data_IF_814822661091
#
_entry.id   IF_814822661091
#
_cell.length_a   1.000
_cell.length_b   1.000
_cell.length_c   1.000
_cell.angle_alpha   90.00
_cell.angle_beta   90.00
_cell.angle_gamma   90.00
#
_symmetry.space_group_name_H-M   'P 1'
#
loop_
_entity.id
_entity.type
_entity.pdbx_description
1 polymer ?
#
# COMPACT_ATOMS: atom_id res chain seq x y z
N UNK A 1 -13.47 11.80 1.10
CA UNK A 1 -13.37 11.05 2.28
C UNK A 1 -12.79 13.31 3.34
N UNK A 2 -12.67 14.24 2.76
CA UNK A 2 -11.90 14.86 3.61
C UNK A 2 -13.36 15.61 4.55
N UNK A 3 -13.57 14.90 4.85
CA UNK A 3 -14.35 15.50 6.59
C UNK A 3 -14.59 14.76 7.41
N UNK A 4 -13.64 13.95 7.66
CA UNK A 4 -12.83 12.88 8.83
C UNK A 4 -11.87 12.88 8.95
N UNK A 5 -10.89 14.27 8.66
CA UNK A 5 -9.40 14.21 9.29
C UNK A 5 -9.44 15.33 10.53
N UNK A 6 -9.06 14.24 11.47
CA UNK A 6 -8.58 14.96 12.86
C UNK A 6 -7.47 16.06 12.54
N UNK A 7 -7.51 17.26 13.56
CA UNK A 7 -6.54 17.66 14.07
C UNK A 7 -6.57 18.42 15.29
N UNK A 8 -5.54 17.83 15.96
CA UNK A 8 -5.41 18.22 17.75
C UNK A 8 -4.53 19.05 17.92
N UNK A 9 -4.05 20.02 18.70
CA UNK A 9 -2.72 20.55 19.00
C UNK A 9 -2.94 20.97 20.27
N UNK A 10 -1.73 21.34 20.54
CA UNK A 10 -1.40 21.81 21.88
C UNK A 10 -2.48 23.26 22.37
N UNK A 11 -2.83 23.66 23.46
CA UNK A 11 -4.01 24.14 23.44
C UNK A 11 -5.25 24.52 22.96
N UNK A 12 -5.27 23.38 22.52
CA UNK A 12 -7.10 23.44 22.21
C UNK A 12 -8.06 23.05 23.34
N UNK A 13 -9.05 23.40 23.24
CA UNK A 13 -10.35 22.33 24.35
C UNK A 13 -10.79 21.27 23.24
N UNK A 14 -10.73 19.74 23.95
CA UNK A 14 -10.81 19.05 23.38
C UNK A 14 -12.27 18.14 24.74
N UNK A 15 -13.16 17.87 24.04
CA UNK A 15 -14.61 17.10 24.59
C UNK A 15 -13.79 15.49 24.16
N UNK A 16 -13.20 14.74 25.44
CA UNK A 16 -12.86 13.06 25.66
C UNK A 16 -13.96 12.32 25.15
N UNK A 17 -15.53 12.66 25.44
CA UNK A 17 -16.48 11.73 25.51
C UNK A 17 -16.93 11.83 23.77
N UNK A 18 -16.85 13.09 23.23
CA UNK A 18 -16.93 13.50 21.67
C UNK A 18 -16.20 12.53 21.31
N UNK A 19 -14.58 12.83 21.55
CA UNK A 19 -14.06 12.48 20.74
C UNK A 19 -13.63 10.75 20.52
N UNK A 20 -14.02 9.87 21.73
CA UNK A 20 -14.09 8.61 21.81
C UNK A 20 -15.65 8.31 20.67
N UNK A 21 -15.97 9.12 20.77
CA UNK A 21 -17.63 8.46 19.46
C UNK A 21 -16.76 9.14 18.31
N UNK A 22 -16.58 9.90 17.88
CA UNK A 22 -16.17 10.45 16.56
C UNK A 22 -14.51 9.79 16.00
N UNK A 23 -13.34 8.96 17.54
CA UNK A 23 -12.75 8.11 16.65
C UNK A 23 -13.34 6.20 16.39
N UNK A 24 -14.36 5.84 16.88
CA UNK A 24 -15.26 4.92 16.52
C UNK A 24 -16.38 5.12 15.30
N UNK A 25 -16.82 6.16 15.14
CA UNK A 25 -17.24 5.96 13.84
C UNK A 25 -16.07 6.70 12.80
N UNK A 26 -14.79 6.92 12.86
CA UNK A 26 -13.66 6.89 11.54
C UNK A 26 -13.09 5.50 12.23
N UNK A 27 -13.69 4.17 12.83
CA UNK A 27 -13.21 2.92 13.05
C UNK A 27 -11.80 2.57 13.69
N UNK A 28 -11.60 3.59 14.41
CA UNK A 28 -10.60 3.29 15.78
C UNK A 28 -11.00 1.72 17.01
N UNK A 29 -10.24 1.46 17.02
CA UNK A 29 -10.89 0.07 18.27
C UNK A 29 -10.32 0.95 19.71
N UNK A 30 -11.29 0.75 20.44
CA UNK A 30 -11.12 1.21 21.78
C UNK A 30 -10.51 0.07 22.92
N UNK A 31 -9.05 0.33 22.94
CA UNK A 31 -8.69 -0.47 23.93
C UNK A 31 -8.29 -0.04 25.41
N UNK A 32 -7.92 -1.23 26.24
CA UNK A 32 -7.17 -0.40 27.56
C UNK A 32 -5.14 -0.10 27.50
N UNK A 33 -5.13 -0.80 26.59
CA UNK A 33 -3.50 0.05 26.01
C UNK A 33 -3.25 -0.17 24.86
N UNK A 34 -3.21 0.96 24.00
CA UNK A 34 -2.70 0.61 22.87
C UNK A 34 -0.96 0.49 22.41
N UNK A 35 -1.13 -0.85 21.11
CA UNK A 35 -0.41 -1.57 21.20
C UNK A 35 0.08 -1.81 19.28
N UNK A 36 -0.84 -1.63 18.89
CA UNK A 36 -0.94 -1.53 17.58
C UNK A 36 -2.00 -0.32 16.34
N UNK A 37 -1.56 0.83 15.19
CA UNK A 37 -2.10 1.23 14.63
C UNK A 37 -3.77 1.11 14.49
N UNK A 38 -4.70 1.93 14.34
CA UNK A 38 -5.96 2.20 13.96
C UNK A 38 -6.72 1.50 15.86
N UNK A 39 -5.91 1.43 17.44
CA UNK A 39 -6.58 1.65 18.23
C UNK A 39 -5.94 2.81 19.14
N UNK A 40 -6.67 3.14 19.61
CA UNK A 40 -6.92 4.01 21.01
C UNK A 40 -7.40 3.80 22.72
N UNK A 41 -6.29 4.28 23.63
CA UNK A 41 -7.37 3.72 24.70
C UNK A 41 -7.44 5.37 25.77
N UNK A 42 -8.55 5.25 26.57
CA UNK A 42 -8.97 6.58 27.25
C UNK A 42 -8.45 6.42 28.64
N UNK A 43 -7.73 7.06 29.68
CA UNK A 43 -7.46 7.03 30.96
C UNK A 43 -7.61 7.94 31.75
N UNK A 44 -8.47 8.34 32.17
CA UNK A 44 -9.04 10.28 32.73
C UNK A 44 -8.61 11.19 31.93
N UNK A 45 -8.02 11.98 32.28
CA UNK A 45 -7.19 13.16 31.07
C UNK A 45 -6.13 12.71 30.62
N UNK A 46 -5.69 11.85 30.33
CA UNK A 46 -5.07 10.78 29.19
C UNK A 46 -5.50 10.39 28.19
N UNK A 47 -5.08 9.74 26.87
CA UNK A 47 -5.54 9.59 25.26
C UNK A 47 -4.68 9.18 24.96
N UNK A 48 -4.18 7.81 24.97
CA UNK A 48 -3.22 7.06 24.31
C UNK A 48 -4.07 6.53 22.64
N UNK A 49 -3.11 6.85 21.68
CA UNK A 49 -3.53 6.75 20.68
C UNK A 49 -2.64 6.31 19.02
N UNK A 50 -3.01 5.57 18.08
CA UNK A 50 -1.83 5.22 17.15
C UNK A 50 -2.60 5.44 16.16
N UNK A 51 -2.46 6.57 15.07
CA UNK A 51 -3.07 6.89 14.05
C UNK A 51 -2.56 5.68 12.63
N UNK A 52 -3.78 5.73 11.97
CA UNK A 52 -3.16 4.98 11.08
C UNK A 52 -2.36 5.34 9.94
N UNK A 53 -0.97 5.37 9.35
CA UNK A 53 -0.36 5.93 8.43
C UNK A 53 1.07 6.63 9.21
N UNK A 54 0.56 6.57 11.04
CA UNK A 54 1.91 7.14 11.53
C UNK A 54 3.08 6.15 11.82
N UNK A 55 3.92 6.41 12.33
CA UNK A 55 5.39 5.82 12.47
C UNK A 55 5.47 4.75 13.79
N UNK A 56 4.57 5.98 14.76
CA UNK A 56 4.38 6.17 16.55
C UNK A 56 2.92 6.80 16.59
N UNK A 57 2.93 5.79 17.66
CA UNK A 57 1.74 6.19 18.74
C UNK A 57 2.04 7.66 19.76
N UNK A 58 1.06 8.49 20.00
CA UNK A 58 0.44 9.66 20.21
C UNK A 58 -0.30 9.47 21.79
N UNK A 59 0.27 9.92 22.89
CA UNK A 59 -0.28 10.16 24.03
C UNK A 59 -0.51 11.87 24.17
N UNK A 60 -1.97 12.06 24.73
CA UNK A 60 -2.48 13.49 24.54
C UNK A 60 -2.51 13.47 26.10
N UNK A 61 -1.54 14.42 26.60
CA UNK A 61 -1.92 15.21 27.67
C UNK A 61 -3.41 15.89 28.03
N UNK A 62 -4.06 15.88 28.48
CA UNK A 62 -5.12 16.72 28.94
C UNK A 62 -5.05 17.50 30.34
N UNK A 63 -5.55 19.02 30.49
CA UNK A 63 -6.16 19.60 32.01
C UNK A 63 -7.24 19.58 32.18
N UNK A 64 -7.96 19.51 32.69
CA UNK A 64 -9.60 19.66 32.69
C UNK A 64 -9.72 19.43 31.44
N UNK A 65 -10.29 19.89 30.31
CA UNK A 65 -10.62 20.29 29.04
C UNK A 65 -10.00 20.45 27.83
N UNK A 66 -8.55 21.18 28.75
CA UNK A 66 -7.42 21.62 27.57
C UNK A 66 -6.21 20.52 27.19
N UNK A 67 -5.94 20.15 25.97
CA UNK A 67 -4.40 19.52 25.56
C UNK A 67 -3.66 20.25 26.43
N UNK A 68 -2.77 19.95 27.31
CA UNK A 68 -1.82 20.06 27.59
C UNK A 68 -0.72 19.71 27.04
N UNK A 69 -0.31 18.51 26.32
CA UNK A 69 0.85 18.34 25.38
C UNK A 69 0.62 17.22 24.85
N UNK A 70 0.90 16.89 23.54
CA UNK A 70 1.05 16.26 23.22
C UNK A 70 2.19 14.97 22.59
N UNK A 71 2.67 13.91 22.89
CA UNK A 71 3.78 13.22 23.08
C UNK A 71 3.53 11.86 22.42
N UNK A 72 5.12 11.33 21.85
CA UNK A 72 5.33 9.85 21.30
C UNK A 72 5.24 9.32 22.37
N UNK A 73 4.90 7.92 22.37
CA UNK A 73 5.14 7.05 23.12
C UNK A 73 6.00 5.83 22.15
N UNK A 74 6.73 5.08 23.24
CA UNK A 74 7.16 3.69 22.89
C UNK A 74 5.93 2.41 23.03
N UNK A 75 5.03 1.74 22.01
CA UNK A 75 4.31 0.79 22.44
C UNK A 75 5.08 -0.53 23.54
N UNK A 76 6.15 -1.03 23.89
CA UNK A 76 6.14 -1.93 24.15
C UNK A 76 6.16 -1.83 25.81
N UNK A 77 6.89 -0.55 26.16
CA UNK A 77 7.28 -0.19 27.56
C UNK A 77 6.42 1.06 28.26
N UNK A 78 5.52 1.50 27.12
CA UNK A 78 4.40 2.51 27.19
C UNK A 78 4.86 3.76 27.87
N UNK A 79 6.36 4.32 27.64
CA UNK A 79 7.06 5.29 28.16
C UNK A 79 6.73 6.62 27.02
N UNK A 80 6.77 7.31 27.57
CA UNK A 80 6.75 8.54 26.51
C UNK A 80 8.04 9.23 26.25
N UNK A 81 8.31 9.57 24.58
CA UNK A 81 9.58 9.41 23.64
C UNK A 81 9.94 10.94 23.60
N UNK A 82 8.99 11.85 22.99
CA UNK A 82 9.55 13.66 22.40
C UNK A 82 7.91 14.36 22.30
N UNK A 83 8.08 15.21 22.47
CA UNK A 83 6.58 16.22 22.33
C UNK A 83 6.48 16.27 20.96
N UNK A 84 5.70 16.27 20.70
CA UNK A 84 4.99 17.02 19.14
C UNK A 84 3.70 18.66 19.47
N UNK A 85 3.82 19.09 18.45
CA UNK A 85 2.78 20.57 18.70
C UNK A 85 1.53 19.78 18.78
N UNK A 86 1.41 19.16 16.85
CA UNK A 86 0.23 18.77 16.78
C UNK A 86 0.11 17.53 16.01
N UNK A 87 -1.19 16.33 15.69
CA UNK A 87 -1.32 15.62 15.16
C UNK A 87 -2.29 15.48 14.27
N UNK A 88 -2.50 14.34 13.28
CA UNK A 88 -3.66 14.88 11.98
C UNK A 88 -3.82 13.04 12.08
N UNK A 89 -5.21 12.97 12.52
CA UNK A 89 -5.14 11.05 11.67
C UNK A 89 -6.26 11.21 10.82
N UNK A 90 -5.67 10.52 9.85
CA UNK A 90 -6.79 10.11 9.00
C UNK A 90 -7.90 8.30 9.91
N UNK A 91 -8.84 8.50 9.21
CA UNK A 91 -9.46 7.54 9.65
C UNK A 91 -8.62 5.95 9.63
N UNK A 92 -9.22 5.14 10.17
CA UNK A 92 -8.83 3.60 10.74
C UNK A 92 -8.92 2.81 9.46
N UNK A 93 -9.40 3.02 8.59
CA UNK A 93 -10.40 2.16 7.01
C UNK A 93 -10.49 3.34 6.02
N UNK A 94 -10.37 3.02 4.84
CA UNK A 94 -10.23 3.66 3.18
C UNK A 94 -11.70 3.64 3.00
N UNK A 95 -12.80 3.01 3.55
CA UNK A 95 -14.71 3.50 3.73
C UNK A 95 -14.98 3.63 4.88
N UNK A 96 -15.71 4.31 5.19
CA UNK A 96 -16.75 5.07 6.38
C UNK A 96 -17.37 3.59 6.72
N UNK A 97 -17.11 3.51 8.51
CA UNK A 97 -17.78 2.34 9.36
C UNK A 97 -18.74 2.73 9.79
N UNK A 98 -19.39 4.18 10.19
CA UNK A 98 -20.49 4.34 10.52
C UNK A 98 -21.67 4.07 9.91
N UNK A 99 -23.20 4.36 11.01
CA UNK A 99 -24.15 3.69 10.57
C UNK A 99 -24.68 4.08 9.34
N UNK A 100 -24.65 5.48 8.80
CA UNK A 100 -25.20 5.89 7.59
C UNK A 100 -24.21 4.59 6.67
N UNK A 101 -22.70 5.06 6.15
CA UNK A 101 -22.10 3.83 5.56
C UNK A 101 -22.72 2.63 5.81
N UNK A 102 -22.75 1.93 6.76
CA UNK A 102 -23.74 0.48 6.92
C UNK A 102 -25.38 0.29 6.36
N UNK A 103 -26.22 1.89 6.23
CA UNK A 103 -27.11 1.46 5.31
C UNK A 103 -26.65 1.73 3.94
N UNK A 104 -25.86 2.66 3.20
CA UNK A 104 -25.48 2.33 2.09
C UNK A 104 -25.13 1.26 1.69
N UNK A 105 -23.91 0.82 2.20
CA UNK A 105 -23.61 -0.50 2.09
C UNK A 105 -24.46 -1.71 1.86
N UNK A 106 -25.70 -1.87 2.62
CA UNK A 106 -27.09 -2.31 2.73
C UNK A 106 -27.91 -2.59 1.50
N UNK A 107 -27.82 -1.16 1.09
CA UNK A 107 -28.60 -0.99 -0.56
C UNK A 107 -27.72 -1.33 -1.73
N UNK A 108 -26.54 -0.78 -1.88
CA UNK A 108 -25.71 -0.97 -2.81
C UNK A 108 -25.31 -2.57 -3.02
N UNK A 109 -25.18 -3.39 -1.91
CA UNK A 109 -25.35 -4.54 -1.62
C UNK A 109 -26.29 -5.57 -2.52
N UNK A 110 -27.72 -5.20 -2.30
CA UNK A 110 -28.71 -5.60 -3.29
C UNK A 110 -29.30 -4.66 -4.31
N UNK A 111 -28.07 -4.21 -5.09
CA UNK A 111 -28.25 -3.80 -6.53
C UNK A 111 -27.07 -3.96 -6.99
N UNK A 112 -26.13 -4.68 -6.41
CA UNK A 112 -25.00 -4.96 -7.78
C UNK A 112 -25.04 -6.42 -6.97
N UNK A 113 -25.27 -7.48 -5.74
CA UNK A 113 -24.86 -8.66 -5.69
C UNK A 113 -25.93 -9.58 -6.43
N UNK A 114 -26.30 -10.18 -7.12
CA UNK A 114 -27.25 -11.59 -7.24
C UNK A 114 -27.24 -12.06 -6.12
N UNK A 115 -28.39 -12.76 -5.73
CA UNK A 115 -28.88 -13.83 -4.36
C UNK A 115 -29.73 -13.08 -3.34
N UNK A 116 -29.68 -13.86 -2.26
CA UNK A 116 -30.10 -13.57 -0.86
C UNK A 116 -29.25 -12.70 0.01
N UNK A 117 -29.36 -11.46 0.54
CA UNK A 117 -27.66 -10.87 1.13
C UNK A 117 -28.33 -11.73 2.25
N UNK A 118 -28.88 -12.61 3.23
CA UNK A 118 -29.07 -13.25 4.51
C UNK A 118 -28.02 -14.30 3.92
N UNK A 119 -28.01 -14.97 3.05
CA UNK A 119 -26.95 -16.12 2.88
C UNK A 119 -25.31 -15.87 3.15
N UNK A 120 -25.13 -14.44 2.23
CA UNK A 120 -23.59 -13.77 2.63
C UNK A 120 -22.97 -13.45 3.79
N UNK A 121 -22.13 -13.50 4.33
CA UNK A 121 -21.51 -13.52 5.49
C UNK A 121 -21.13 -12.32 5.96
N UNK A 122 -20.79 -11.61 4.84
CA UNK A 122 -19.75 -10.19 4.56
C UNK A 122 -21.33 -9.37 4.79
N UNK A 123 -22.39 -9.39 4.31
CA UNK A 123 -23.46 -8.80 4.15
C UNK A 123 -23.92 -8.82 6.21
N UNK A 124 -23.85 -9.67 6.37
CA UNK A 124 -24.46 -9.74 7.90
C UNK A 124 -23.29 -9.47 8.87
N UNK A 125 -22.24 -9.77 8.41
CA UNK A 125 -21.05 -8.75 9.52
C UNK A 125 -21.38 -7.43 9.34
N UNK A 126 -21.51 -6.79 8.31
CA UNK A 126 -21.35 -5.42 8.04
C UNK A 126 -22.25 -4.62 8.42
N UNK A 127 -23.77 -5.55 8.32
CA UNK A 127 -25.03 -5.42 8.88
C UNK A 127 -25.05 -4.89 10.64
N UNK A 128 -24.28 -5.96 11.20
CA UNK A 128 -24.27 -5.93 12.79
C UNK A 128 -22.92 -4.91 12.93
N UNK A 129 -22.22 -3.96 11.96
CA UNK A 129 -21.18 -3.19 12.78
C UNK A 129 -19.39 -4.35 12.14
N UNK A 130 -19.56 -4.96 12.16
CA UNK A 130 -18.53 -5.56 11.83
C UNK A 130 -17.51 -5.65 10.97
N UNK A 131 -16.27 -5.46 10.74
CA UNK A 131 -15.37 -5.54 9.34
C UNK A 131 -14.42 -6.07 9.54
N UNK A 132 -15.29 -7.18 9.16
CA UNK A 132 -14.09 -8.58 9.49
C UNK A 132 -12.83 -8.34 7.68
N UNK A 133 -11.99 -8.86 7.66
CA UNK A 133 -10.70 -9.02 6.83
C UNK A 133 -11.59 -9.34 5.66
N UNK A 134 -11.51 -8.90 4.42
CA UNK A 134 -11.61 -9.12 2.62
C UNK A 134 -13.12 -8.34 3.12
N UNK A 135 -13.44 -7.13 3.89
CA UNK A 135 -14.55 -6.29 3.50
C UNK A 135 -13.97 -5.51 2.45
N UNK A 136 -12.78 -5.24 2.25
CA UNK A 136 -11.67 -4.74 1.81
C UNK A 136 -12.28 -4.89 -0.23
N UNK A 137 -12.77 -5.67 -0.35
CA UNK A 137 -13.51 -6.07 -1.57
C UNK A 137 -14.53 -5.76 -2.05
N UNK A 138 -15.12 -5.29 -1.01
CA UNK A 138 -16.76 -4.63 -0.99
C UNK A 138 -16.70 -2.94 -0.41
N UNK A 139 -15.70 -2.51 -1.03
CA UNK A 139 -15.09 -0.92 -0.64
C UNK A 139 -15.77 -0.08 -1.61
N UNK A 140 -16.22 -0.37 -2.68
CA UNK A 140 -17.20 0.45 -3.74
C UNK A 140 -18.27 0.68 -3.27
N UNK A 141 -19.01 -0.53 -2.33
CA UNK A 141 -20.40 -0.35 -1.52
C UNK A 141 -20.49 0.59 -0.87
N UNK A 142 -19.28 1.07 0.07
CA UNK A 142 -19.78 1.90 1.08
C UNK A 142 -19.65 3.59 0.36
N UNK A 143 -19.69 3.58 -0.32
CA UNK A 143 -20.25 4.85 -1.02
C UNK A 143 -21.14 5.01 -2.04
N UNK A 144 -22.33 6.03 -2.10
CA UNK A 144 -23.49 6.30 -3.01
C UNK A 144 -22.39 6.15 -4.65
N UNK A 145 -21.61 7.00 -4.73
CA UNK A 145 -20.73 7.36 -6.42
C UNK A 145 -20.01 6.30 -6.68
N UNK A 146 -19.21 5.92 -7.43
CA UNK A 146 -18.21 5.62 -7.79
C UNK A 146 -16.68 5.89 -7.43
N UNK A 147 -16.21 4.88 -6.80
CA UNK A 147 -14.92 5.57 -6.54
C UNK A 147 -13.80 6.47 -7.54
N UNK A 148 -13.35 7.14 -7.06
CA UNK A 148 -12.18 7.93 -7.75
C UNK A 148 -11.09 6.94 -7.91
N UNK A 149 -10.40 7.16 -8.79
CA UNK A 149 -9.08 6.90 -8.88
C UNK A 149 -7.87 7.62 -9.04
N UNK A 150 -6.98 6.95 -8.58
CA UNK A 150 -5.13 7.80 -8.78
C UNK A 150 -5.24 8.75 -9.55
N UNK A 151 -5.87 8.67 -10.98
CA UNK A 151 -5.76 9.95 -12.26
C UNK A 151 -6.36 10.76 -11.31
N UNK A 152 -7.43 10.60 -10.78
CA UNK A 152 -7.95 12.01 -10.26
C UNK A 152 -7.42 12.55 -9.25
N UNK A 153 -6.05 12.33 -8.25
CA UNK A 153 -5.57 13.11 -7.37
C UNK A 153 -4.46 13.62 -7.81
N UNK A 154 -3.26 13.01 -8.89
CA UNK A 154 -2.12 13.21 -9.17
C UNK A 154 -2.25 15.02 -10.07
N UNK A 155 -3.35 15.22 -9.85
CA UNK A 155 -3.20 16.60 -11.11
C UNK A 155 -2.53 16.64 -12.58
N UNK A 156 -2.95 17.92 -13.14
CA UNK A 156 -2.97 17.77 -14.83
C UNK A 156 -1.38 17.32 -15.26
N UNK A 157 -1.06 17.98 -14.83
CA UNK A 157 0.71 18.77 -14.79
C UNK A 157 1.43 17.11 -14.49
N UNK A 158 1.16 16.35 -14.60
CA UNK A 158 2.08 14.89 -13.84
C UNK A 158 2.88 14.48 -14.90
N UNK A 159 3.86 14.17 -14.67
CA UNK A 159 5.16 13.33 -15.75
C UNK A 159 5.29 12.28 -15.13
N UNK A 160 4.51 11.17 -15.83
CA UNK A 160 4.65 9.54 -16.34
C UNK A 160 6.25 9.04 -16.41
N UNK A 161 6.93 8.64 -15.41
CA UNK A 161 8.01 7.68 -15.84
C UNK A 161 7.92 6.58 -15.95
N UNK A 162 7.82 5.30 -16.38
CA UNK A 162 7.24 4.43 -16.84
C UNK A 162 7.93 3.11 -17.60
N UNK A 163 8.72 2.36 -15.90
CA UNK A 163 10.15 1.19 -16.76
C UNK A 163 9.01 0.26 -17.24
N UNK A 164 9.85 -0.13 -18.73
CA UNK A 164 9.22 -1.36 -19.24
C UNK A 164 7.95 -1.51 -19.85
N UNK A 165 7.15 -2.24 -20.49
CA UNK A 165 5.97 -2.27 -20.98
C UNK A 165 5.09 -2.35 -19.61
N UNK A 166 4.31 -1.11 -19.62
CA UNK A 166 3.57 -1.43 -18.42
C UNK A 166 2.27 -1.25 -18.55
N UNK A 167 1.84 -1.77 -20.46
CA UNK A 167 0.76 -1.91 -20.64
C UNK A 167 0.35 -2.92 -20.91
N UNK A 168 1.57 -4.31 -21.38
CA UNK A 168 1.40 -5.67 -21.25
C UNK A 168 1.34 -5.93 -19.49
N UNK A 169 1.91 -5.37 -18.36
CA UNK A 169 1.61 -5.92 -17.31
C UNK A 169 0.36 -5.49 -16.46
N UNK A 170 -0.05 -3.82 -17.18
CA UNK A 170 -1.86 -3.71 -17.33
C UNK A 170 -2.42 -5.07 -17.63
N UNK A 171 -2.57 -5.08 -19.03
CA UNK A 171 -3.24 -6.24 -19.15
C UNK A 171 -3.48 -7.72 -18.67
N UNK A 172 -2.13 -8.12 -18.34
CA UNK A 172 -1.85 -9.19 -17.54
C UNK A 172 -2.32 -9.23 -16.38
N UNK A 173 -2.62 -8.25 -15.04
CA UNK A 173 -2.80 -7.51 -14.03
C UNK A 173 -4.58 -7.94 -14.34
N UNK A 174 -5.27 -7.40 -15.61
CA UNK A 174 -6.58 -7.41 -15.57
C UNK A 174 -6.46 -9.00 -15.73
N UNK A 175 -5.43 -9.75 -16.76
CA UNK A 175 -6.03 -11.46 -16.80
C UNK A 175 -6.37 -12.31 -15.37
N UNK A 176 -5.20 -11.48 -15.06
CA UNK A 176 -5.11 -12.57 -13.23
C UNK A 176 -6.55 -11.92 -12.48
N UNK A 177 -6.78 -10.92 -12.56
CA UNK A 177 -8.10 -10.53 -11.91
C UNK A 177 -9.59 -11.12 -12.16
N UNK A 178 -9.44 -10.85 -13.76
CA UNK A 178 -10.73 -11.78 -14.30
C UNK A 178 -10.87 -13.33 -13.59
N UNK A 179 -9.41 -13.66 -13.86
CA UNK A 179 -9.42 -15.36 -13.18
C UNK A 179 -9.83 -15.62 -12.05
N UNK A 180 -9.24 -14.65 -10.95
CA UNK A 180 -9.57 -15.11 -9.85
C UNK A 180 -11.13 -14.24 -9.55
N UNK A 181 -11.72 -13.27 -10.18
CA UNK A 181 -13.57 -13.23 -10.46
C UNK A 181 -13.78 -14.72 -10.64
N UNK A 182 -13.46 -15.47 -11.32
CA UNK A 182 -14.39 -16.14 -12.28
C UNK A 182 -13.61 -17.89 -11.38
N UNK A 183 -12.91 -17.64 -10.35
CA UNK A 183 -13.00 -18.41 -9.78
C UNK A 183 -13.56 -18.31 -8.28
N UNK A 184 -14.02 -17.25 -7.66
CA UNK A 184 -14.84 -16.94 -6.89
C UNK A 184 -16.39 -16.68 -7.23
N UNK A 185 -16.41 -16.85 -8.29
CA UNK A 185 -18.26 -17.24 -8.82
C UNK A 185 -18.44 -18.29 -7.99
N UNK A 186 -19.59 -18.36 -7.46
CA UNK A 186 -20.65 -19.17 -6.91
C UNK A 186 -20.77 -19.36 -5.50
N UNK A 187 -19.49 -18.20 -4.98
CA UNK A 187 -19.67 -18.76 -3.38
C UNK A 187 -20.39 -17.40 -2.94
N UNK A 188 -21.43 -18.05 -2.69
CA UNK A 188 -23.11 -17.64 -1.79
C UNK A 188 -22.43 -16.99 -0.10
N UNK A 189 -21.54 -17.49 -0.12
CA UNK A 189 -21.05 -16.75 1.46
C UNK A 189 -20.09 -15.22 0.94
N UNK A 190 -19.45 -15.21 0.47
CA UNK A 190 -18.46 -14.04 -0.54
C UNK A 190 -18.79 -14.23 -1.82
N UNK A 191 -19.68 -13.33 -2.29
CA UNK A 191 -20.09 -13.61 -4.09
C UNK A 191 -19.31 -11.95 -4.10
N UNK A 192 -18.35 -12.06 -4.83
CA UNK A 192 -17.25 -10.91 -5.84
C UNK A 192 -18.48 -10.37 -6.63
N UNK A 193 -17.66 -8.77 -6.10
CA UNK A 193 -18.15 -7.84 -7.18
C UNK A 193 -17.61 -7.74 -8.34
N UNK A 194 -18.05 -7.27 -9.76
CA UNK A 194 -17.68 -7.39 -10.78
C UNK A 194 -16.19 -6.11 -10.36
N UNK A 195 -15.38 -6.79 -11.91
CA UNK A 195 -13.66 -6.41 -11.28
C UNK A 195 -13.66 -4.93 -11.25
N UNK A 196 -14.69 -4.40 -12.61
CA UNK A 196 -14.63 -2.80 -12.43
C UNK A 196 -14.76 -1.86 -11.34
N UNK A 197 -15.74 -2.47 -10.69
CA UNK A 197 -16.33 -1.78 -9.33
C UNK A 197 -14.54 -1.39 -8.78
N UNK A 198 -13.74 -2.03 -8.65
CA UNK A 198 -12.70 -1.94 -7.59
C UNK A 198 -11.23 -1.33 -8.59
N UNK A 199 -11.35 -1.81 -10.13
CA UNK A 199 -10.33 -2.18 -11.03
C UNK A 199 -10.62 -1.81 -12.24
N UNK A 200 -9.40 -0.61 -12.59
CA UNK A 200 -9.58 -0.14 -14.04
C UNK A 200 -8.97 -1.42 -15.30
N UNK A 201 -9.89 -1.42 -16.20
CA UNK A 201 -9.43 -2.66 -17.13
C UNK A 201 -8.29 -1.98 -17.65
N UNK A 202 -7.53 -2.40 -18.44
CA UNK A 202 -6.25 -1.96 -19.24
C UNK A 202 -6.37 -1.22 -20.04
N UNK A 203 -7.75 -1.10 -20.98
CA UNK A 203 -7.79 -0.15 -22.23
C UNK A 203 -8.23 1.05 -21.06
N UNK A 204 -8.94 0.92 -20.41
CA UNK A 204 -9.17 2.54 -19.11
C UNK A 204 -7.88 2.86 -18.84
N UNK A 205 -6.89 2.26 -18.13
CA UNK A 205 -5.89 2.61 -17.83
C UNK A 205 -4.92 3.51 -19.03
N UNK A 206 -5.05 3.01 -19.96
CA UNK A 206 -4.37 3.53 -20.89
C UNK A 206 -4.85 4.40 -21.48
N UNK A 207 -6.31 4.27 -22.02
CA UNK A 207 -6.94 5.53 -21.66
C UNK A 207 -6.60 6.85 -21.03
N UNK A 208 -6.79 6.69 -19.81
CA UNK A 208 -6.06 7.60 -18.61
C UNK A 208 -4.86 8.26 -18.83
N UNK A 209 -4.01 7.58 -19.35
CA UNK A 209 -2.50 7.53 -18.98
C UNK A 209 -2.12 8.43 -20.36
N UNK A 210 -3.05 8.43 -21.49
CA UNK A 210 -2.37 9.44 -22.61
C UNK A 210 -2.82 10.05 -22.55
N UNK A 211 -3.43 11.46 -21.28
CA UNK A 211 -3.54 12.47 -20.81
C UNK A 211 -2.30 12.70 -20.41
N UNK A 212 -1.55 12.48 -20.05
CA UNK A 212 -0.21 13.01 -19.51
C UNK A 212 1.16 12.54 -20.24
N UNK A 213 1.82 13.56 -19.96
CA UNK A 213 3.32 13.29 -20.09
C UNK A 213 4.13 12.32 -20.26
N UNK A 214 4.85 11.46 -20.86
CA UNK A 214 5.10 10.18 -20.26
C UNK A 214 6.73 10.07 -20.45
N UNK A 215 7.81 9.32 -20.17
CA UNK A 215 8.96 9.34 -20.20
C UNK A 215 9.32 7.57 -19.79
N UNK A 216 10.02 7.21 -21.38
CA UNK A 216 9.59 5.50 -21.65
C UNK A 216 11.25 6.03 -21.56
N UNK A 217 12.20 5.56 -20.06
CA UNK A 217 14.07 5.44 -20.23
C UNK A 217 14.41 4.10 -20.64
N UNK A 218 15.19 3.76 -21.76
CA UNK A 218 15.83 2.98 -21.73
C UNK A 218 16.49 1.94 -20.62
N UNK A 219 16.20 1.21 -20.17
CA UNK A 219 17.29 0.89 -18.62
C UNK A 219 17.29 -0.68 -19.27
N UNK A 220 17.19 -1.16 -20.72
CA UNK A 220 18.07 -2.46 -20.95
C UNK A 220 19.37 -2.31 -21.50
N UNK A 221 19.61 -0.92 -22.33
CA UNK A 221 20.88 -1.13 -22.88
C UNK A 221 22.26 -1.23 -22.06
N UNK A 222 22.71 -2.14 -22.61
CA UNK A 222 24.57 -2.56 -22.19
C UNK A 222 25.16 -1.44 -21.99
N UNK A 223 24.90 -0.36 -22.60
CA UNK A 223 25.89 1.09 -22.43
C UNK A 223 26.17 1.00 -21.59
N UNK A 224 24.94 1.35 -20.53
CA UNK A 224 25.53 1.60 -19.44
C UNK A 224 25.75 0.51 -17.93
N UNK A 225 26.21 -0.80 -18.51
CA UNK A 225 26.86 -1.44 -18.03
C UNK A 225 28.20 -1.69 -17.58
N UNK A 226 28.74 -1.84 -16.06
CA UNK A 226 29.83 -2.15 -15.85
C UNK A 226 30.34 -3.46 -16.47
N UNK A 227 32.02 -3.37 -16.23
CA UNK A 227 32.40 -4.92 -16.39
C UNK A 227 32.15 -5.62 -15.10
N UNK A 228 33.04 -6.71 -15.11
CA UNK A 228 32.95 -7.52 -13.82
C UNK A 228 34.05 -6.53 -12.97
N UNK A 229 33.61 -6.30 -11.54
CA UNK A 229 34.51 -5.30 -10.62
C UNK A 229 34.54 -6.20 -9.51
N UNK A 230 34.40 -7.83 -9.40
CA UNK A 230 34.36 -8.38 -8.19
C UNK A 230 35.82 -8.18 -7.84
N UNK A 231 35.61 -8.67 -6.33
CA UNK A 231 36.91 -8.55 -5.01
C UNK A 231 37.60 -10.24 -5.65
N UNK A 232 38.56 -10.39 -5.80
CA UNK A 232 39.18 -11.56 -6.20
C UNK A 232 39.98 -11.71 -4.67
N UNK A 233 39.68 -12.20 -3.63
CA UNK A 233 39.97 -12.44 -2.34
C UNK A 233 41.03 -13.37 -2.30
N UNK A 234 41.13 -14.41 -3.21
CA UNK A 234 41.89 -15.50 -3.78
C UNK A 234 43.72 -15.20 -4.27
N UNK A 235 44.03 -14.14 -4.98
CA UNK A 235 44.37 -13.25 -5.48
C UNK A 235 45.13 -12.39 -4.22
N UNK A 236 47.03 -11.90 -5.20
CA UNK A 236 47.55 -11.47 -4.31
C UNK A 236 47.58 -9.75 -4.41
N UNK A 237 46.58 -9.89 -5.61
CA UNK A 237 45.62 -8.06 -5.86
C UNK A 237 44.18 -7.96 -6.00
N UNK A 238 43.40 -8.26 -5.03
CA UNK A 238 42.37 -8.40 -4.63
C UNK A 238 41.23 -7.34 -5.13
N UNK A 239 42.21 -5.88 -5.56
CA UNK A 239 41.10 -5.08 -6.36
C UNK A 239 41.50 -4.95 -7.84
N UNK A 240 42.59 -5.57 -8.36
CA UNK A 240 42.99 -5.61 -9.74
C UNK A 240 42.29 -4.93 -10.85
N UNK A 241 40.90 -5.46 -10.86
CA UNK A 241 39.49 -5.22 -11.51
C UNK A 241 39.41 -4.25 -11.56
N UNK A 242 39.04 -3.72 -10.42
CA UNK A 242 38.70 -1.87 -9.94
C UNK A 242 40.17 -1.11 -10.00
N UNK A 243 41.36 -1.34 -9.98
CA UNK A 243 42.67 -0.66 -10.35
C UNK A 243 42.14 -0.72 -12.00
N UNK A 244 42.31 -1.47 -12.63
CA UNK A 244 42.38 -1.59 -14.16
C UNK A 244 41.41 -0.61 -14.70
N UNK A 245 40.02 -0.80 -14.33
CA UNK A 245 38.67 0.36 -14.56
C UNK A 245 39.07 1.51 -14.38
N UNK A 246 39.60 1.59 -12.99
CA UNK A 246 39.52 3.47 -12.66
C UNK A 246 41.20 3.59 -13.53
N UNK A 247 41.70 2.83 -14.22
CA UNK A 247 42.95 3.24 -15.50
C UNK A 247 42.26 3.65 -16.97
N UNK A 248 41.77 2.94 -17.05
CA UNK A 248 40.98 2.86 -18.72
C UNK A 248 39.30 3.47 -18.88
N UNK A 249 39.03 4.04 -17.06
CA UNK A 249 37.96 4.92 -17.41
C UNK A 249 38.10 6.38 -17.64
N UNK A 250 37.74 7.17 -18.27
CA UNK A 250 37.91 8.62 -18.58
C UNK A 250 36.75 9.35 -18.18
N UNK A 251 37.04 9.12 -16.65
CA UNK A 251 35.43 10.08 -16.09
C UNK A 251 35.76 9.80 -14.21
N UNK A 252 34.89 10.15 -13.14
CA UNK A 252 35.01 9.84 -12.21
C UNK A 252 34.02 8.43 -11.50
N UNK A 253 34.69 8.05 -10.44
CA UNK A 253 34.50 6.79 -9.75
C UNK A 253 32.86 7.33 -8.95
N UNK A 254 32.51 6.59 -8.20
CA UNK A 254 31.96 6.51 -6.98
C UNK A 254 31.01 5.54 -6.42
N UNK A 255 31.80 4.90 -5.22
CA UNK A 255 31.89 3.83 -4.67
C UNK A 255 30.58 3.91 -3.76
N UNK A 256 29.35 2.74 -3.86
CA UNK A 256 28.18 3.27 -2.67
C UNK A 256 28.56 2.01 -1.26
N UNK A 257 28.37 2.16 -0.83
CA UNK A 257 27.95 1.41 0.66
C UNK A 257 26.75 1.42 0.89
N UNK A 258 25.89 0.02 1.57
CA UNK A 258 24.78 0.36 2.22
C UNK A 258 24.26 0.69 3.87
N UNK A 259 25.58 1.13 4.52
CA UNK A 259 25.97 1.74 5.72
C UNK A 259 27.00 2.63 5.56
N UNK A 260 27.09 3.27 7.07
CA UNK A 260 28.10 4.03 7.35
C UNK A 260 28.88 3.05 7.95
N UNK A 261 29.17 1.60 8.46
CA UNK A 261 29.70 1.10 8.71
C UNK A 261 30.21 0.57 7.79
N UNK A 262 29.90 -0.06 6.85
CA UNK A 262 29.95 -0.72 5.76
C UNK A 262 31.31 0.33 4.91
N UNK A 263 30.60 1.72 4.72
CA UNK A 263 31.73 2.50 4.38
C UNK A 263 33.48 2.79 4.57
N UNK A 264 33.03 2.83 6.11
CA UNK A 264 34.42 2.55 6.84
C UNK A 264 35.11 1.14 6.41
N UNK A 265 34.27 0.38 6.28
CA UNK A 265 34.87 -0.79 6.04
C UNK A 265 35.21 -1.29 5.11
N UNK A 266 34.78 -0.79 3.38
CA UNK A 266 35.69 -0.76 2.28
C UNK A 266 36.37 0.56 2.10
N UNK A 267 36.55 1.53 2.73
CA UNK A 267 37.72 2.51 2.96
C UNK A 267 38.99 1.81 3.43
N UNK A 268 39.06 1.49 4.67
CA UNK A 268 40.50 0.59 5.23
C UNK A 268 40.75 -0.47 4.01
N UNK A 269 39.89 -1.45 3.85
CA UNK A 269 40.09 -2.41 2.57
C UNK A 269 40.75 -1.87 1.37
N UNK A 270 40.04 -0.79 0.66
CA UNK A 270 40.42 -0.03 -0.69
C UNK A 270 41.90 0.62 -0.20
N UNK A 271 42.08 1.29 1.24
CA UNK A 271 43.55 1.66 1.08
C UNK A 271 44.56 0.97 1.31
N UNK A 272 44.44 -0.14 2.41
CA UNK A 272 44.93 -1.30 2.57
C UNK A 272 46.03 -1.98 0.63
N UNK A 273 45.08 -1.98 0.19
CA UNK A 273 44.76 -2.65 -1.50
C UNK A 273 45.58 -1.46 -2.41
N UNK A 274 45.86 -0.30 -1.87
CA UNK A 274 46.35 0.75 -2.34
C UNK A 274 45.50 2.01 -3.44
N UNK A 275 43.78 1.61 -3.38
CA UNK A 275 43.21 2.25 -3.63
C UNK A 275 42.88 3.56 -2.81
N UNK A 276 42.35 4.75 -3.39
CA UNK A 276 42.88 5.88 -2.00
C UNK A 276 41.41 6.56 -2.52
N UNK A 277 39.91 6.35 -1.85
CA UNK A 277 38.75 6.94 -2.31
C UNK A 277 38.01 7.76 -1.24
N UNK A 278 37.82 8.50 -1.86
CA UNK A 278 37.65 9.87 -1.03
C UNK A 278 35.99 10.00 -0.47
N UNK A 279 35.80 10.26 0.84
CA UNK A 279 34.95 9.96 0.98
C UNK A 279 33.73 11.43 0.72
N UNK A 280 32.50 11.31 0.68
CA UNK A 280 31.73 12.17 0.35
C UNK A 280 30.26 11.75 1.00
N UNK A 281 29.73 12.96 1.28
CA UNK A 281 28.26 12.99 1.98
C UNK A 281 27.28 12.50 1.15
N UNK A 282 26.96 12.51 -0.11
CA UNK A 282 26.03 12.07 -1.08
C UNK A 282 26.75 12.42 -2.56
N UNK A 283 25.03 12.55 -3.32
CA UNK A 283 25.46 12.41 -4.58
C UNK A 283 25.98 13.82 -5.07
N UNK A 284 25.34 14.97 -4.57
CA UNK A 284 25.55 16.45 -4.83
C UNK A 284 26.83 16.41 -4.61
N UNK A 285 27.51 16.17 -3.28
CA UNK A 285 29.00 16.12 -2.78
C UNK A 285 29.78 15.39 -3.77
N UNK A 286 29.39 13.95 -4.65
CA UNK A 286 30.04 13.53 -5.71
C UNK A 286 30.31 14.50 -6.98
N UNK A 287 29.17 14.97 -7.46
CA UNK A 287 29.23 16.26 -8.33
C UNK A 287 29.86 17.36 -8.11
N UNK A 288 29.89 17.73 -6.92
CA UNK A 288 30.53 19.31 -6.82
C UNK A 288 32.37 18.85 -6.29
N UNK A 289 32.75 17.25 -6.53
CA UNK A 289 34.14 17.41 -5.95
C UNK A 289 35.06 16.62 -7.58
N UNK A 290 35.99 16.77 -7.79
CA UNK A 290 36.68 16.38 -8.65
C UNK A 290 37.74 15.16 -8.52
N UNK A 291 37.47 14.09 -7.64
CA UNK A 291 38.56 13.23 -7.31
C UNK A 291 38.22 12.08 -8.10
N UNK A 292 39.13 11.26 -8.75
CA UNK A 292 39.29 10.17 -9.61
C UNK A 292 38.10 8.75 -9.20
N UNK A 293 38.02 9.08 -7.76
CA UNK A 293 37.86 7.73 -6.93
C UNK A 293 36.78 8.43 -5.62
N UNK A 294 35.87 7.94 -5.22
CA UNK A 294 34.74 8.53 -4.12
C UNK A 294 34.06 7.24 -3.47
N UNK A 295 33.50 7.58 -2.53
CA UNK A 295 32.45 6.82 -1.77
C UNK A 295 31.44 7.45 -0.90
N UNK A 296 30.32 7.03 -1.13
CA UNK A 296 29.58 7.56 -0.22
C UNK A 296 28.57 6.66 0.03
N UNK A 297 27.73 6.92 0.89
CA UNK A 297 26.45 5.70 1.52
C UNK A 297 25.52 6.23 0.93
N UNK A 298 24.84 5.13 0.09
CA UNK A 298 23.70 5.17 -0.61
C UNK A 298 23.21 3.85 -1.02
N UNK A 299 21.59 3.73 -1.48
CA UNK A 299 20.94 2.26 -1.41
C UNK A 299 20.95 1.72 -2.61
N UNK A 300 21.78 1.69 -3.14
CA UNK A 300 22.19 1.16 -4.83
C UNK A 300 22.33 -0.60 -4.64
N UNK A 301 21.29 -0.97 -5.26
CA UNK A 301 21.26 -2.65 -5.99
C UNK A 301 22.36 -2.78 -6.77
N UNK A 302 22.26 -1.99 -7.96
CA UNK A 302 23.20 -2.70 -9.25
C UNK A 302 24.12 -0.73 -9.35
N UNK A 303 25.43 -1.42 -10.01
CA UNK A 303 26.12 -0.22 -10.37
C UNK A 303 25.70 -0.11 -12.23
N UNK A 304 26.35 0.92 -12.37
CA UNK A 304 26.15 1.34 -13.68
C UNK A 304 26.97 3.22 -13.96
N UNK A 305 27.71 3.12 -15.52
CA UNK A 305 28.29 3.93 -15.54
C UNK A 305 27.34 5.47 -16.58
N UNK A 306 28.17 6.08 -16.53
CA UNK A 306 27.75 7.15 -17.75
C UNK A 306 28.97 7.57 -18.58
N UNK A 307 28.43 7.77 -19.66
CA UNK A 307 29.83 7.92 -20.60
C UNK A 307 30.93 6.81 -21.14
N UNK A 308 31.45 6.86 -22.18
CA UNK A 308 32.08 5.60 -23.05
C UNK A 308 32.14 6.11 -24.11
N UNK A 309 32.96 5.78 -25.20
CA UNK A 309 33.32 5.74 -26.86
C UNK A 309 31.88 5.11 -27.42
N UNK A 310 30.75 6.14 -27.27
CA UNK A 310 30.03 5.96 -28.70
C UNK A 310 30.61 7.11 -29.92
N UNK A 311 30.60 6.35 -31.00
CA UNK A 311 30.62 7.54 -32.04
C UNK A 311 30.03 8.66 -32.14
N UNK A 312 30.40 9.81 -32.10
CA UNK A 312 29.72 11.16 -32.57
C UNK A 312 29.38 11.11 -34.16
N UNK A 313 28.55 10.15 -34.17
CA UNK A 313 27.50 10.16 -35.93
C UNK A 313 26.52 9.13 -35.64
N UNK A 314 25.18 9.48 -34.96
CA UNK A 314 24.04 9.32 -34.95
C UNK A 314 23.04 10.22 -34.61
N UNK A 315 23.33 11.57 -35.35
CA UNK A 315 22.22 12.09 -35.13
C UNK A 315 21.04 11.65 -36.54
N UNK A 316 19.97 11.09 -36.39
CA UNK A 316 19.42 10.77 -36.93
C UNK A 316 18.27 12.30 -37.74
N UNK A 317 19.04 12.43 -38.73
CA UNK A 317 18.63 13.88 -39.12
C UNK A 317 17.29 12.98 -39.76
N UNK A 318 15.94 13.60 -38.88
CA UNK A 318 14.34 13.04 -39.80
C UNK A 318 14.16 14.07 -41.33
N UNK A 319 13.60 13.11 -41.85
CA UNK A 319 13.14 13.63 -43.17
C UNK A 319 12.60 13.76 -43.01
N UNK A 320 11.60 15.41 -43.52
CA UNK A 320 9.99 15.60 -43.45
C UNK A 320 9.52 15.18 -44.48
N UNK A 321 8.39 15.30 -44.32
CA UNK A 321 6.85 14.66 -45.12
C UNK A 321 6.67 14.64 -46.51
N UNK A 322 6.52 13.44 -47.04
CA UNK A 322 5.10 13.27 -48.42
C UNK A 322 5.08 11.78 -48.08
N UNK A 323 4.35 11.67 -48.49
CA UNK A 323 3.03 11.83 -48.74
C UNK A 323 1.74 10.59 -49.28
N UNK A 324 0.51 10.58 -49.24
CA UNK A 324 -0.89 9.93 -50.12
C UNK A 324 -0.02 8.32 -50.05
N UNK A 325 -1.44 7.29 -49.92
CA UNK A 325 -2.06 6.61 -50.61
C UNK A 325 -1.75 4.98 -50.35
N UNK A 326 -3.18 4.46 -50.20
CA UNK A 326 -3.51 3.35 -50.49
C UNK A 326 -3.23 1.87 -49.68
N UNK A 327 -3.65 1.13 -49.65
CA UNK A 327 -4.01 -0.41 -49.32
C UNK A 327 -3.69 -1.50 -49.80
N UNK A 328 -3.39 -2.42 -49.32
CA UNK A 328 -4.24 -4.29 -49.94
C UNK A 328 -4.11 -5.26 -48.88
N UNK A 329 -4.60 -6.27 -48.95
CA UNK A 329 -4.49 -7.24 -48.12
C UNK A 329 -3.48 -8.36 -48.47
N UNK A 330 -3.21 -9.12 -47.53
CA UNK A 330 -3.29 -10.58 -47.41
C UNK A 330 -2.81 -11.27 -46.06
N UNK A 331 -3.20 -12.36 -45.17
CA UNK A 331 -3.39 -13.55 -45.75
C UNK A 331 -1.98 -14.53 -46.11
N UNK A 332 -1.61 -15.30 -46.24
CA UNK A 332 -1.90 -16.81 -44.64
C UNK A 332 -0.67 -17.62 -44.30
N UNK A 333 -0.72 -18.78 -43.33
CA UNK A 333 -1.36 -19.36 -43.08
C UNK A 333 -1.26 -19.78 -41.69
N UNK A 334 -1.37 -21.23 -40.82
CA UNK A 334 -1.02 -21.42 -39.48
C UNK A 334 0.47 -22.46 -39.79
N UNK A 335 0.70 -23.11 -38.75
CA UNK A 335 1.44 -24.18 -38.74
C UNK A 335 1.39 -24.07 -37.00
N UNK A 336 1.12 -26.00 -36.51
CA UNK A 336 1.36 -26.60 -35.44
C UNK A 336 1.87 -27.80 -35.26
N UNK A 337 1.61 -28.33 -33.68
CA UNK A 337 2.26 -29.10 -33.50
C UNK A 337 3.58 -29.40 -32.83
N UNK A 338 4.54 -30.25 -31.74
CA UNK A 338 3.86 -31.57 -31.01
C UNK A 338 4.00 -31.35 -30.07
N UNK A 339 3.18 -32.02 -29.04
CA UNK A 339 2.83 -32.31 -27.83
C UNK A 339 3.74 -33.42 -27.44
N UNK A 340 4.28 -33.49 -25.94
CA UNK A 340 3.69 -34.52 -25.14
C UNK A 340 3.68 -34.10 -23.57
N UNK A 341 2.94 -35.63 -22.82
CA UNK A 341 1.95 -35.48 -22.01
C UNK A 341 2.68 -35.13 -20.62
N UNK A 342 1.93 -34.99 -19.41
CA UNK A 342 1.98 -35.36 -18.23
C UNK A 342 0.96 -36.29 -17.98
N UNK A 343 1.05 -37.08 -16.57
CA UNK A 343 0.01 -38.48 -16.36
C UNK A 343 -0.66 -38.18 -15.19
N UNK A 344 -2.27 -38.32 -15.35
CA UNK A 344 -3.25 -38.21 -13.88
C UNK A 344 -2.89 -39.17 -13.10
N UNK A 345 -3.45 -39.11 -11.71
CA UNK A 345 -3.81 -39.55 -10.62
C UNK A 345 -5.01 -40.09 -10.77
N UNK A 346 -5.97 -41.49 -10.52
CA UNK A 346 -7.16 -41.18 -10.17
C UNK A 346 -7.46 -42.24 -8.52
N UNK A 347 -8.72 -41.87 -8.00
CA UNK A 347 -7.99 -42.32 -6.60
C UNK A 347 -9.24 -43.09 -6.15
N UNK A 348 -8.36 -44.16 -5.26
CA UNK A 348 -8.48 -44.78 -4.24
C UNK A 348 -8.18 -45.43 -2.92
N UNK A 349 -8.74 -45.77 -1.37
CA UNK A 349 -9.93 -46.08 -0.95
C UNK A 349 -9.41 -46.07 0.47
N UNK A 350 -10.51 -46.35 1.38
CA UNK A 350 -10.70 -46.55 3.02
C UNK A 350 -10.05 -47.71 3.18
N UNK A 351 -9.37 -47.95 4.43
CA UNK A 351 -9.70 -48.70 6.08
C UNK A 351 -8.72 -49.08 6.49
N UNK A 352 -8.67 -48.65 8.21
CA UNK A 352 -9.13 -49.12 9.02
C UNK A 352 -8.21 -50.48 9.76
N UNK A 353 -7.84 -49.97 10.33
CA UNK A 353 -7.64 -50.82 12.39
C UNK A 353 -6.04 -49.87 12.53
N UNK A 354 -6.51 -49.53 14.02
CA UNK A 354 -6.51 -50.49 15.20
C UNK A 354 -5.37 -50.86 15.96
N UNK A 355 -5.24 -51.16 16.91
CA UNK A 355 -5.12 -50.09 18.30
C UNK A 355 -4.45 -50.48 19.44
N UNK A 356 -3.57 -49.34 20.19
CA UNK A 356 -3.19 -49.15 21.05
C UNK A 356 -3.16 -48.04 22.21
N UNK A 357 -3.82 -47.76 22.99
CA UNK A 357 -3.83 -47.98 24.46
C UNK A 357 -2.99 -47.07 25.54
N UNK A 358 -3.81 -46.37 25.90
CA UNK A 358 -2.81 -46.02 27.07
C UNK A 358 -3.96 -45.12 28.25
N UNK A 359 -4.51 -45.01 29.32
CA UNK A 359 -5.17 -44.83 30.14
C UNK A 359 -4.89 -42.99 30.87
N UNK A 360 -5.98 -42.40 31.20
CA UNK A 360 -5.60 -41.34 31.57
C UNK A 360 -6.91 -41.15 33.11
N UNK A 361 -6.33 -40.14 33.92
CA UNK A 361 -7.48 -39.76 34.93
C UNK A 361 -6.88 -38.60 36.03
N UNK A 362 -8.00 -37.84 36.01
CA UNK A 362 -8.38 -36.57 36.27
C UNK A 362 -7.12 -35.85 37.46
N UNK A 363 -7.70 -34.68 37.20
CA UNK A 363 -6.85 -33.26 38.17
C UNK A 363 -7.23 -33.67 39.44
N UNK A 364 -6.37 -33.50 40.55
CA UNK A 364 -6.25 -33.15 41.87
C UNK A 364 -6.46 -31.97 42.81
N UNK A 365 -6.63 -31.17 43.27
CA UNK A 365 -5.89 -30.09 44.09
C UNK A 365 -5.38 -30.34 45.34
N UNK A 366 -3.88 -30.01 46.08
CA UNK A 366 -3.67 -29.78 47.17
C UNK A 366 -3.48 -29.07 47.71
N UNK A 367 -3.27 -28.43 48.71
CA UNK A 367 -3.11 -26.78 49.41
C UNK A 367 -1.78 -26.86 50.45
N UNK A 368 -1.53 -25.64 50.65
CA UNK A 368 -0.21 -25.57 51.60
C UNK A 368 -1.09 -24.15 52.16
N UNK A 369 -1.02 -24.04 53.51
CA UNK A 369 -1.27 -22.96 54.15
C UNK A 369 -0.37 -22.10 54.90
N UNK A 370 -0.54 -21.11 55.00
CA UNK A 370 -0.40 -20.74 56.54
C UNK A 370 -1.10 -19.52 57.29
N UNK A 371 -1.88 -19.95 58.24
CA UNK A 371 -2.76 -19.16 59.30
C UNK A 371 -2.23 -17.76 60.00
N UNK A 372 -2.86 -16.58 60.20
CA UNK A 372 -4.17 -16.45 61.23
C UNK A 372 -4.66 -14.76 60.46
N UNK A 373 -5.84 -13.90 61.16
CA UNK A 373 -6.45 -14.56 61.68
C UNK A 373 -8.26 -13.80 61.28
N UNK A 374 -9.12 -13.67 61.10
CA UNK A 374 -10.33 -13.33 62.47
C UNK A 374 -10.38 -12.03 62.99
N UNK A 375 -11.87 -11.45 63.51
CA UNK A 375 -12.56 -11.67 63.56
C UNK A 375 -13.76 -10.79 62.97
N UNK A 376 -14.89 -11.42 62.61
CA UNK A 376 -16.20 -10.71 62.72
C UNK A 376 -16.57 -9.51 61.83
N UNK A 377 -17.64 -9.09 61.53
CA UNK A 377 -19.16 -9.55 62.07
C UNK A 377 -20.40 -9.36 60.68
N UNK A 378 -21.43 -10.31 60.94
CA UNK A 378 -22.85 -9.87 60.59
C UNK A 378 -23.56 -10.02 59.34
N UNK A 379 -24.43 -10.23 58.65
CA UNK A 379 -25.80 -11.24 58.52
C UNK A 379 -26.60 -11.06 57.44
N UNK A 380 -27.30 -11.92 57.26
CA UNK A 380 -28.53 -11.60 56.18
C UNK A 380 -28.62 -11.10 54.25
N UNK A 381 -29.11 -11.79 53.47
CA UNK A 381 -30.46 -12.95 53.48
C UNK A 381 -31.27 -12.97 52.66
N UNK A 382 -31.22 -14.22 51.68
CA UNK A 382 -31.82 -14.70 50.59
C UNK A 382 -31.88 -14.19 49.12
N UNK A 383 -31.65 -14.42 48.32
CA UNK A 383 -32.50 -16.09 47.88
C UNK A 383 -33.76 -15.58 47.04
N UNK A 384 -34.82 -15.93 46.08
CA UNK A 384 -33.65 -16.32 44.32
C UNK A 384 -34.26 -16.21 43.23
N UNK A 385 -33.57 -16.78 42.22
CA UNK A 385 -33.85 -17.09 40.66
C UNK A 385 -34.52 -16.29 39.92
N UNK A 386 -34.92 -17.30 38.21
CA UNK A 386 -35.10 -16.24 36.98
C UNK A 386 -35.70 -16.61 36.23
N UNK A 387 -36.22 -15.98 35.70
CA UNK A 387 -36.10 -16.20 34.16
C UNK A 387 -36.99 -16.09 32.98
N UNK A 388 -36.78 -15.89 32.09
CA UNK A 388 -37.39 -16.11 30.77
C UNK A 388 -38.68 -14.82 29.91
N UNK A 389 -38.90 -14.62 28.89
CA UNK A 389 -40.29 -13.63 28.53
C UNK A 389 -41.24 -14.25 27.88
N UNK A 390 -42.40 -13.68 28.02
CA UNK A 390 -44.09 -13.89 27.40
C UNK A 390 -43.93 -13.76 25.56
N UNK A 391 -44.89 -15.16 25.69
CA UNK A 391 -45.21 -15.09 24.16
C UNK A 391 -46.87 -14.93 23.99
N UNK A 392 -47.35 -14.81 22.17
CA UNK A 392 -48.48 -15.06 21.90
C UNK A 392 -49.25 -14.04 22.18
N UNK A 393 -50.14 -13.35 20.68
CA UNK A 393 -50.56 -13.95 19.31
C UNK A 393 -51.92 -13.75 18.76
N UNK A 394 -51.73 -13.66 17.23
CA UNK A 394 -52.77 -14.16 16.34
C UNK A 394 -53.75 -13.43 15.82
N UNK A 395 -54.23 -13.45 14.90
CA UNK A 395 -55.45 -13.19 14.17
C UNK A 395 -56.36 -11.39 13.62
N UNK A 396 -56.33 -11.06 12.45
CA UNK A 396 -57.20 -9.89 11.90
C UNK A 396 -57.13 -9.77 10.26
N UNK A 397 -58.29 -10.54 9.91
CA UNK A 397 -58.00 -10.38 8.20
C UNK A 397 -59.09 -9.39 7.53
N UNK A 398 -58.75 -8.30 6.79
CA UNK A 398 -59.80 -8.04 5.91
C UNK A 398 -59.29 -7.43 4.36
N UNK A 399 -59.19 -7.94 2.82
CA UNK A 399 -58.55 -7.12 1.99
C UNK A 399 -59.47 -6.14 1.46
N UNK A 400 -58.69 -5.14 0.64
CA UNK A 400 -59.96 -4.41 -0.59
C UNK A 400 -58.87 -3.72 -1.62
N UNK A 401 -58.62 -4.69 -2.44
CA UNK A 401 -58.53 -3.59 -3.63
C UNK A 401 -57.90 -2.27 -4.16
N UNK A 402 -56.66 -2.65 -4.66
CA UNK A 402 -56.42 -1.73 -6.07
C UNK A 402 -57.28 -0.84 -6.55
N UNK A 403 -56.87 0.44 -7.00
CA UNK A 403 -55.85 0.41 -8.46
C UNK A 403 -54.75 1.75 -8.38
N UNK A 404 -54.00 1.37 -9.15
CA UNK A 404 -53.48 1.81 -10.02
C UNK A 404 -53.28 3.52 -10.51
N UNK A 405 -52.41 3.82 -10.31
CA UNK A 405 -52.23 5.10 -11.23
C UNK A 405 -50.91 5.12 -11.75
N UNK A 406 -51.13 5.86 -12.87
CA UNK A 406 -49.70 6.16 -14.15
C UNK A 406 -49.20 7.15 -14.15
N UNK A 407 -48.15 7.85 -13.75
CA UNK A 407 -47.55 9.12 -14.39
C UNK A 407 -46.61 8.86 -16.02
N UNK A 408 -46.75 9.29 -16.98
CA UNK A 408 -46.23 9.77 -18.04
C UNK A 408 -46.13 10.84 -18.94
N UNK A 409 -45.12 11.34 -19.98
CA UNK A 409 -43.79 12.20 -19.12
C UNK A 409 -43.93 13.65 -19.83
N UNK A 410 -42.93 14.49 -19.17
CA UNK A 410 -43.05 15.81 -19.94
C UNK A 410 -41.27 16.52 -19.37
N UNK A 411 -40.54 17.04 -20.57
CA UNK A 411 -39.27 17.40 -20.47
C UNK A 411 -40.17 19.05 -20.39
N UNK A 412 -38.66 20.15 -20.40
CA UNK A 412 -37.47 19.89 -20.60
C UNK A 412 -36.19 21.16 -20.02
N UNK A 413 -35.07 20.57 -19.93
CA UNK A 413 -34.45 21.13 -19.96
C UNK A 413 -34.13 22.93 -20.25
N UNK A 414 -33.87 23.66 -19.50
CA UNK A 414 -33.47 24.94 -20.09
C UNK A 414 -32.05 25.18 -20.76
N UNK A 415 -31.19 25.31 -21.94
CA UNK A 415 -29.91 25.18 -22.37
C UNK A 415 -29.49 26.86 -21.85
N UNK A 416 -28.21 26.83 -21.30
CA UNK A 416 -27.47 28.10 -21.29
C UNK A 416 -26.00 27.76 -22.24
N UNK A 417 -26.44 28.86 -23.04
CA UNK A 417 -24.99 29.03 -23.87
C UNK A 417 -24.18 30.25 -23.61
N UNK A 418 -23.18 30.25 -23.40
CA UNK A 418 -22.70 31.58 -23.31
C UNK A 418 -21.28 31.71 -23.82
N UNK A 419 -20.82 32.60 -24.53
CA UNK A 419 -19.90 32.46 -25.58
C UNK A 419 -18.59 33.76 -24.43
N UNK A 420 -16.66 32.95 -25.26
CA UNK A 420 -16.09 34.32 -25.08
C UNK A 420 -16.12 35.78 -24.83
N UNK A 421 -14.95 36.18 -24.65
CA UNK A 421 -14.49 36.68 -24.92
C UNK A 421 -12.50 36.48 -24.62
N UNK A 422 -12.06 36.21 -25.86
CA UNK A 422 -10.50 35.94 -25.67
C UNK A 422 -10.08 37.70 -25.44
N UNK A 423 -8.85 37.48 -24.44
CA UNK A 423 -7.99 38.79 -24.01
C UNK A 423 -6.18 38.67 -24.12
N UNK A 424 -5.85 39.67 -25.33
CA UNK A 424 -4.76 39.47 -25.13
C UNK A 424 -4.01 40.07 -24.58
N UNK A 425 -2.45 40.07 -23.86
CA UNK A 425 -1.62 40.27 -22.94
C UNK A 425 -0.44 40.37 -23.86
N UNK A 426 0.19 41.86 -24.25
CA UNK A 426 1.17 41.99 -25.05
C UNK A 426 2.28 42.18 -23.82
N UNK A 427 3.45 41.60 -23.39
CA UNK A 427 4.59 42.27 -22.63
C UNK A 427 5.66 41.59 -23.17
N UNK A 428 6.89 42.65 -22.96
CA UNK A 428 8.06 43.11 -23.50
C UNK A 428 9.10 42.02 -23.43
N UNK A 429 10.10 41.83 -24.52
CA UNK A 429 11.33 40.46 -24.41
C UNK A 429 11.84 41.37 -23.66
N UNK A 430 12.94 40.51 -22.50
CA UNK A 430 14.35 40.96 -21.79
C UNK A 430 14.82 39.41 -22.12
N UNK A 431 16.35 39.73 -22.03
CA UNK A 431 17.30 38.70 -22.63
C UNK A 431 17.78 37.65 -21.28
N UNK A 432 17.44 36.57 -21.67
CA UNK A 432 18.68 35.57 -20.42
C UNK A 432 19.41 34.50 -21.03
N UNK A 433 20.48 33.94 -20.93
CA UNK A 433 21.15 32.98 -21.77
C UNK A 433 20.41 31.40 -21.50
N UNK A 434 21.28 30.62 -22.16
CA UNK A 434 20.67 29.54 -22.49
C UNK A 434 20.88 28.07 -21.33
N UNK A 435 19.79 27.07 -21.11
CA UNK A 435 19.99 26.34 -20.47
C UNK A 435 21.23 24.92 -20.26
N UNK A 436 21.29 24.60 -19.31
CA UNK A 436 21.76 23.29 -18.74
C UNK A 436 20.82 22.48 -18.22
N UNK A 437 20.87 21.48 -18.52
CA UNK A 437 19.80 20.73 -18.16
C UNK A 437 20.15 19.62 -16.84
N UNK A 438 19.32 19.71 -15.77
CA UNK A 438 19.51 19.38 -14.30
C UNK A 438 17.92 18.43 -14.22
N UNK A 439 17.87 17.13 -13.92
CA UNK A 439 16.75 16.50 -13.67
C UNK A 439 16.27 15.75 -11.93
N UNK A 440 15.78 15.29 -11.45
CA UNK A 440 15.93 14.60 -10.06
C UNK A 440 14.28 14.05 -9.51
N UNK A 441 14.89 13.21 -9.34
CA UNK A 441 13.49 11.94 -8.56
C UNK A 441 13.77 10.61 -7.95
N UNK A 442 12.88 10.01 -7.25
CA UNK A 442 13.62 9.29 -6.19
C UNK A 442 12.58 8.42 -5.58
N UNK A 443 12.96 7.64 -4.92
CA UNK A 443 12.37 6.48 -4.40
C UNK A 443 11.09 5.82 -4.47
N UNK A 444 10.46 4.54 -3.17
CA UNK A 444 11.02 4.27 -2.16
C UNK A 444 11.40 2.58 -2.43
N UNK A 445 11.62 1.80 -0.95
CA UNK A 445 11.82 0.42 -0.92
C UNK A 445 10.72 -0.27 -0.54
N UNK A 446 10.85 -1.75 -0.61
CA UNK A 446 9.91 -2.57 0.31
C UNK A 446 10.69 -4.01 0.98
N UNK A 447 9.90 -4.40 1.99
CA UNK A 447 10.60 -5.15 2.82
C UNK A 447 9.91 -6.60 3.24
N UNK A 448 10.54 -7.61 3.21
CA UNK A 448 10.53 -8.88 3.11
C UNK A 448 9.17 -9.53 4.10
N UNK A 449 8.97 -11.02 3.27
CA UNK A 449 8.64 -12.18 4.00
C UNK A 449 9.48 -13.46 3.51
N UNK A 450 9.37 -14.40 4.93
CA UNK A 450 10.51 -15.53 4.04
C UNK A 450 9.64 -16.69 4.47
N UNK A 451 10.16 -18.18 3.90
CA UNK A 451 10.28 -19.25 3.92
C UNK A 451 11.56 -19.94 3.93
N UNK A 452 12.16 -20.34 4.79
CA UNK A 452 13.79 -20.63 4.27
C UNK A 452 14.06 -22.36 4.23
N UNK A 453 15.05 -22.42 2.84
CA UNK A 453 15.60 -23.61 3.28
C UNK A 453 17.07 -23.73 1.85
N UNK A 454 18.34 -23.25 2.61
CA UNK A 454 19.01 -23.84 2.23
C UNK A 454 20.69 -23.18 2.17
N UNK A 455 21.77 -24.03 2.16
CA UNK A 455 23.37 -23.17 2.33
C UNK A 455 24.15 -23.05 0.96
N UNK A 456 24.39 -21.82 1.00
CA UNK A 456 26.11 -21.94 0.89
C UNK A 456 26.42 -20.47 1.04
N UNK A 457 27.85 -20.05 1.41
CA UNK A 457 29.14 -19.33 0.47
C UNK A 457 28.72 -17.74 -0.03
N UNK A 458 29.32 -16.68 1.01
CA UNK A 458 28.96 -15.28 0.65
C UNK A 458 30.07 -14.95 0.03
N UNK A 459 29.61 -14.41 -1.53
CA UNK A 459 30.15 -13.68 -2.19
C UNK A 459 29.57 -12.04 -2.55
N UNK A 460 30.03 -11.33 -0.92
CA UNK A 460 30.51 -10.31 -1.47
C UNK A 460 31.14 -9.18 -2.20
N UNK A 461 30.89 -8.94 -3.51
CA UNK A 461 31.57 -8.52 -4.22
C UNK A 461 31.38 -6.40 -4.14
N UNK A 462 31.96 -5.41 -4.90
CA UNK A 462 32.47 -4.49 -4.93
C UNK A 462 31.22 -3.89 -5.45
N UNK A 463 30.71 -2.75 -5.14
CA UNK A 463 29.52 -2.38 -6.35
C UNK A 463 29.97 -0.66 -6.50
N UNK A 464 30.72 -0.30 -7.84
CA UNK A 464 30.96 0.88 -8.43
C UNK A 464 29.68 1.57 -9.20
N UNK A 465 29.82 2.98 -9.39
CA UNK A 465 29.82 4.10 -10.27
C UNK A 465 30.80 4.10 -11.41
#
# INVERSE_FOLDING_TARGET
MAGRTFWLKTGQTLDIGRLKTDLVDAGYNHVSHVVAAGEFAVRGGIVDLFPMGSETPYRIDLFDDEIDGIKTFDTDTQRTISPVSEIRLLPAHEFPTDSEAQKIFRSRFREEVDGNPNDAAVYKAVSNGHFGAGVEYYLPLFFENELETLFDYIGEDALFVSLGDVHAEANRFWNDVKSRYAMAQGDETYPPLLPQHLYLSADVFAGRLKNYGQVLPDVSGKAHSLPDLAVNRQSDEPLQALKDFQTAFDGRILLCAESLGRRETMLGFLQQNGLKAKPVSDWQGFLSAHEPLMITVAPLAYGFKLGGLQSSSQQQTVPASEGEGKAVTDQTEFSASATNPLPSPLPQEREQSAAAVSDGLKAAAVSTESSLYLVASDLHGQTRQQSAPPPWGRVGERAKRLPLKVPSPSSPNPIFTNTSPVRASTTAVRNTPPFQTACCATLPKSISAIPSCTKNTASGGIRAW
#
